data_IF_451005545226
#
_entry.id   IF_451005545226
#
_cell.length_a   1.000
_cell.length_b   1.000
_cell.length_c   1.000
_cell.angle_alpha   90.00
_cell.angle_beta   90.00
_cell.angle_gamma   90.00
#
_symmetry.space_group_name_H-M   'P 1'
#
loop_
_entity.id
_entity.type
_entity.pdbx_description
1 polymer ?
#
# COMPACT_ATOMS: atom_id res chain seq x y z
N UNK A 1 3.85 22.60 12.74
CA UNK A 1 3.88 21.59 11.89
C UNK A 1 2.96 20.12 12.03
N UNK A 2 2.18 20.07 11.64
CA UNK A 2 1.31 18.79 11.32
C UNK A 2 1.65 17.89 10.18
N UNK A 3 2.36 16.68 10.85
CA UNK A 3 2.43 15.43 9.88
C UNK A 3 1.10 15.61 9.26
N UNK A 4 1.49 14.81 7.76
CA UNK A 4 0.94 14.68 6.94
C UNK A 4 0.81 13.23 6.66
N UNK A 5 -0.30 12.26 6.59
CA UNK A 5 -0.57 11.26 6.64
C UNK A 5 -1.89 10.59 5.62
N UNK A 6 -1.31 9.60 4.64
CA UNK A 6 -2.56 9.24 3.34
C UNK A 6 -2.49 7.99 3.55
N UNK A 7 -3.68 7.70 3.36
CA UNK A 7 -4.05 5.84 2.97
C UNK A 7 -4.60 5.45 1.52
N UNK A 8 -4.04 4.43 1.29
CA UNK A 8 -4.41 3.91 -0.38
C UNK A 8 -4.78 2.45 -0.19
N UNK A 9 -5.68 2.60 -0.32
CA UNK A 9 -6.28 0.50 -0.70
C UNK A 9 -6.02 0.28 -1.63
N UNK A 10 -5.69 -1.10 -2.14
CA UNK A 10 -5.45 -1.84 -3.43
C UNK A 10 -6.34 -2.89 -3.41
N UNK A 11 -7.75 -2.70 -3.96
CA UNK A 11 -8.54 -4.32 -3.61
C UNK A 11 -8.23 -5.45 -4.74
N UNK A 12 -7.28 -5.52 -5.97
CA UNK A 12 -7.55 -6.53 -6.75
C UNK A 12 -5.43 -7.07 -7.25
N UNK A 13 -5.60 -8.42 -7.74
CA UNK A 13 -4.38 -9.10 -7.85
C UNK A 13 -3.57 -8.60 -9.58
N UNK A 14 -3.90 -7.18 -9.62
CA UNK A 14 -3.01 -6.55 -11.23
C UNK A 14 -2.06 -5.68 -10.64
N UNK A 15 -0.79 -5.78 -10.92
CA UNK A 15 -0.48 -4.74 -11.57
C UNK A 15 -0.78 -4.17 -12.75
N UNK A 16 -1.31 -2.82 -12.62
CA UNK A 16 -0.43 -1.53 -12.24
C UNK A 16 -1.83 -0.62 -10.88
N UNK A 17 -2.39 -1.63 -9.88
CA UNK A 17 -3.06 -0.96 -8.93
C UNK A 17 -2.16 -0.52 -7.89
N UNK A 18 -0.85 -0.93 -7.11
CA UNK A 18 -0.13 -0.25 -6.59
C UNK A 18 0.56 0.49 -6.46
N UNK A 19 0.86 1.14 -7.98
CA UNK A 19 1.53 2.01 -8.71
C UNK A 19 0.15 3.23 -8.82
N UNK A 20 -0.74 2.87 -9.04
CA UNK A 20 -1.50 4.19 -8.48
C UNK A 20 -1.91 4.69 -7.42
N UNK A 21 -2.08 3.27 -6.29
CA UNK A 21 -2.45 4.02 -5.02
C UNK A 21 -1.05 4.52 -4.54
N UNK A 22 0.51 4.29 -4.68
CA UNK A 22 1.48 5.38 -4.91
C UNK A 22 0.73 6.68 -5.02
N UNK A 23 0.78 6.61 -6.51
CA UNK A 23 0.23 8.08 -7.26
C UNK A 23 -0.60 8.84 -6.27
N UNK A 24 -2.00 8.38 -5.78
CA UNK A 24 -2.87 8.78 -5.10
C UNK A 24 -2.76 9.58 -4.11
N UNK A 25 -1.53 8.59 -2.94
CA UNK A 25 -0.83 9.03 -1.72
C UNK A 25 0.20 10.14 -2.06
N UNK A 26 0.88 10.87 -3.48
CA UNK A 26 1.40 11.39 -3.86
C UNK A 26 1.36 12.62 -4.45
N UNK A 27 -0.25 12.53 -5.16
CA UNK A 27 -0.77 13.82 -5.67
C UNK A 27 -2.09 14.14 -4.37
N UNK A 28 -1.89 13.48 -3.60
CA UNK A 28 -2.72 14.76 -2.17
C UNK A 28 -1.70 15.09 -1.47
N UNK A 29 -0.48 14.86 -1.96
CA UNK A 29 0.44 15.84 -1.20
C UNK A 29 0.49 17.49 -1.95
N UNK A 30 -0.29 17.98 -2.33
CA UNK A 30 -0.25 19.13 -3.18
C UNK A 30 -0.42 20.27 -2.16
N UNK A 31 0.31 20.42 -1.62
CA UNK A 31 0.82 21.48 -0.30
C UNK A 31 2.12 21.71 -0.09
N UNK A 32 2.89 22.69 -0.98
CA UNK A 32 4.09 22.97 -0.90
C UNK A 32 5.45 21.81 -0.91
N UNK A 33 5.02 20.88 -0.19
CA UNK A 33 6.38 19.58 -0.14
C UNK A 33 6.82 18.49 -1.01
N UNK A 34 6.03 18.14 -2.18
CA UNK A 34 5.71 16.91 -3.05
C UNK A 34 7.34 16.45 -3.27
N UNK A 35 8.31 16.84 -3.06
CA UNK A 35 9.87 16.83 -2.91
C UNK A 35 10.07 16.29 -1.70
N UNK A 36 9.56 16.15 -0.65
CA UNK A 36 9.96 15.86 0.74
C UNK A 36 10.08 13.93 1.01
N UNK A 37 11.06 13.59 1.38
CA UNK A 37 11.01 12.06 1.45
C UNK A 37 9.78 11.67 2.48
N UNK A 38 9.56 10.63 2.13
CA UNK A 38 8.24 9.69 2.58
C UNK A 38 8.16 8.68 3.32
N UNK A 39 7.96 8.00 4.48
CA UNK A 39 8.09 6.85 5.11
C UNK A 39 6.52 6.24 4.55
N UNK A 40 6.69 5.05 3.42
CA UNK A 40 5.73 4.21 3.18
C UNK A 40 5.59 2.77 4.01
N UNK A 41 4.21 2.35 4.47
CA UNK A 41 3.93 1.79 5.39
C UNK A 41 3.26 0.53 3.97
N UNK A 42 3.74 -0.44 4.07
CA UNK A 42 2.94 -1.73 2.57
C UNK A 42 2.52 -2.91 3.60
N UNK A 43 1.08 -2.90 3.66
CA UNK A 43 0.25 -4.20 4.36
C UNK A 43 0.19 -4.89 3.41
N UNK A 44 0.32 -6.03 2.99
CA UNK A 44 -0.03 -6.93 2.01
C UNK A 44 -0.53 -8.21 2.50
N UNK A 45 -1.70 -8.98 2.10
CA UNK A 45 -2.12 -9.93 2.55
C UNK A 45 -1.32 -10.88 2.41
N UNK A 46 -1.17 -11.90 3.06
CA UNK A 46 -0.04 -12.65 2.82
C UNK A 46 -0.93 -13.94 1.24
N UNK A 47 -1.42 -14.07 1.57
CA UNK A 47 -2.32 -15.08 0.30
C UNK A 47 -1.80 -14.43 -0.90
N UNK A 48 -1.50 -13.04 -1.05
CA UNK A 48 -0.90 -12.44 -2.37
C UNK A 48 0.36 -12.73 -2.39
N UNK A 49 1.31 -12.97 -2.08
CA UNK A 49 2.75 -13.55 -1.88
C UNK A 49 2.61 -14.96 -2.30
N UNK A 50 1.47 -16.15 -1.63
CA UNK A 50 1.71 -16.89 -2.25
C UNK A 50 0.94 -17.10 -3.45
N UNK A 51 -0.04 -16.64 -3.86
CA UNK A 51 -0.66 -16.98 -5.43
C UNK A 51 0.14 -16.11 -6.27
N UNK A 52 0.90 -14.84 -6.08
CA UNK A 52 1.57 -13.76 -7.15
C UNK A 52 3.40 -14.25 -7.35
N UNK A 53 3.80 -14.49 -6.16
CA UNK A 53 5.10 -14.84 -5.69
C UNK A 53 6.09 -13.53 -5.85
N UNK A 54 6.69 -13.73 -7.04
CA UNK A 54 7.66 -12.59 -7.21
C UNK A 54 7.02 -11.67 -7.55
N UNK A 55 6.01 -11.58 -8.22
CA UNK A 55 5.31 -10.46 -8.98
C UNK A 55 4.60 -9.83 -7.74
N UNK A 56 4.96 -10.01 -6.34
CA UNK A 56 4.44 -9.17 -5.31
C UNK A 56 5.47 -8.23 -4.87
N UNK A 57 6.78 -9.00 -5.28
CA UNK A 57 8.00 -8.12 -4.95
C UNK A 57 8.49 -7.28 -5.92
N UNK A 58 8.01 -7.53 -7.63
CA UNK A 58 8.01 -6.23 -8.48
C UNK A 58 6.87 -5.36 -8.43
N UNK A 59 5.94 -5.37 -7.58
CA UNK A 59 4.68 -4.42 -6.76
C UNK A 59 5.14 -3.64 -5.74
N UNK A 60 5.74 -4.13 -4.83
CA UNK A 60 6.45 -3.46 -3.87
C UNK A 60 7.57 -2.34 -4.37
N UNK A 61 8.69 -2.86 -5.60
CA UNK A 61 9.26 -2.33 -5.97
C UNK A 61 8.53 -0.83 -6.94
N UNK A 62 8.11 -1.35 -7.45
CA UNK A 62 7.24 -0.21 -8.17
C UNK A 62 6.41 0.93 -7.63
N UNK A 63 5.59 0.58 -6.35
CA UNK A 63 5.30 1.27 -5.57
C UNK A 63 6.44 2.21 -4.75
N UNK A 64 7.75 2.18 -4.54
CA UNK A 64 8.91 2.67 -4.15
C UNK A 64 9.46 3.83 -5.45
N UNK A 65 9.44 3.23 -6.29
CA UNK A 65 10.23 4.29 -7.35
C UNK A 65 8.65 5.07 -7.90
N UNK A 66 7.39 4.84 -6.99
CA UNK A 66 6.71 6.47 -7.62
C UNK A 66 7.15 7.67 -6.63
N UNK A 67 7.61 6.99 -4.89
CA UNK A 67 7.30 7.72 -3.89
C UNK A 67 8.42 8.73 -4.54
N UNK A 68 8.52 10.06 -3.44
CA UNK A 68 9.87 11.10 -3.57
C UNK A 68 11.19 10.04 -3.31
N UNK A 69 12.30 11.10 -3.59
CA UNK A 69 13.66 10.23 -3.97
C UNK A 69 13.86 10.76 -2.15
N UNK A 70 14.63 9.26 -1.81
CA UNK A 70 15.11 9.43 -0.11
C UNK A 70 13.85 8.82 0.22
N UNK A 71 12.71 8.42 -0.02
CA UNK A 71 11.60 7.98 0.55
C UNK A 71 11.99 6.02 1.34
N UNK A 72 11.58 5.64 2.09
CA UNK A 72 11.73 4.87 2.94
C UNK A 72 10.54 4.03 2.53
N UNK A 73 10.58 2.54 2.47
CA UNK A 73 9.30 1.76 2.51
C UNK A 73 9.67 0.85 3.62
N UNK A 74 8.70 0.54 4.18
CA UNK A 74 8.69 -0.79 5.17
C UNK A 74 7.53 -1.68 5.20
N UNK A 75 6.83 -2.52 5.77
CA UNK A 75 5.83 -3.50 5.83
C UNK A 75 5.66 -5.09 6.25
N UNK A 76 4.78 -5.32 6.28
CA UNK A 76 4.63 -7.23 6.48
C UNK A 76 3.38 -7.26 5.77
N UNK A 77 3.82 -9.06 5.95
CA UNK A 77 2.31 -9.92 5.38
C UNK A 77 1.86 -10.15 6.32
N UNK A 78 0.23 -9.45 6.36
CA UNK A 78 -1.22 -9.60 7.33
C UNK A 78 -1.62 -11.07 6.69
N UNK A 79 -1.75 -11.62 8.08
CA UNK A 79 -2.69 -12.84 7.87
C UNK A 79 -4.27 -12.25 8.54
N UNK A 80 -4.87 -12.41 7.74
CA UNK A 80 -6.17 -11.50 8.36
C UNK A 80 -7.27 -11.83 6.92
N UNK A 81 -8.30 -12.06 7.60
CA UNK A 81 -9.79 -12.14 7.14
C UNK A 81 -10.95 -11.23 8.01
N UNK A 82 -11.73 -10.30 7.12
CA UNK A 82 -12.61 -9.33 7.83
C UNK A 82 -13.83 -10.30 7.64
N UNK A 83 -14.22 -10.96 8.67
CA UNK A 83 -15.68 -11.79 8.67
C UNK A 83 -16.56 -10.31 8.93
N UNK A 84 -17.85 -10.58 7.70
CA UNK A 84 -18.81 -9.63 7.58
C UNK A 84 -19.94 -9.83 8.82
N UNK A 85 -20.13 -10.86 9.36
CA UNK A 85 -20.88 -12.04 10.29
C UNK A 85 -19.85 -12.78 11.14
N UNK A 86 -21.17 -13.04 12.26
CA UNK A 86 -20.69 -13.97 13.42
C UNK A 86 -21.04 -15.34 12.81
N UNK A 87 -21.63 -15.66 11.85
CA UNK A 87 -21.86 -17.27 11.29
C UNK A 87 -21.93 -17.41 9.95
N UNK A 88 -20.55 -18.38 9.40
CA UNK A 88 -20.81 -19.00 8.54
C UNK A 88 -20.24 -18.64 7.58
N UNK A 89 -19.31 -19.21 6.74
CA UNK A 89 -18.32 -18.83 5.60
C UNK A 89 -17.66 -17.65 5.50
N UNK A 90 -16.79 -17.78 5.62
CA UNK A 90 -15.52 -16.52 4.92
C UNK A 90 -15.22 -16.58 3.58
N UNK A 91 -15.91 -16.52 3.29
CA UNK A 91 -15.56 -15.87 1.36
C UNK A 91 -14.23 -14.92 1.46
N UNK A 92 -13.00 -15.48 0.46
CA UNK A 92 -11.69 -15.35 0.90
C UNK A 92 -11.24 -13.99 0.46
N UNK A 93 -11.68 -12.88 0.47
CA UNK A 93 -11.97 -11.38 -0.47
C UNK A 93 -10.69 -11.23 -0.04
N UNK A 94 -9.06 -11.89 0.02
CA UNK A 94 -8.21 -11.54 0.50
C UNK A 94 -7.27 -10.73 -0.68
N UNK A 95 -7.52 -9.73 -1.40
CA UNK A 95 -6.97 -9.09 -2.85
C UNK A 95 -6.34 -7.76 -2.44
N UNK A 96 -6.06 -7.31 -1.00
CA UNK A 96 -5.70 -6.33 -0.80
C UNK A 96 -4.28 -5.99 -0.31
N UNK A 97 -3.87 -5.20 -0.92
CA UNK A 97 -2.60 -4.51 -0.01
C UNK A 97 -2.71 -2.70 0.10
N UNK A 98 -2.52 -2.82 1.06
CA UNK A 98 -3.03 -1.29 1.93
C UNK A 98 -1.47 -0.53 2.24
N UNK A 99 -1.60 0.73 1.29
CA UNK A 99 -0.16 1.44 1.36
C UNK A 99 -1.08 3.08 2.59
N UNK A 100 0.37 2.81 3.64
CA UNK A 100 0.48 4.04 4.03
C UNK A 100 1.58 5.55 4.13
N UNK A 101 1.36 6.18 3.61
CA UNK A 101 2.42 7.32 3.49
C UNK A 101 2.47 8.07 4.95
N UNK A 102 3.48 8.71 5.35
CA UNK A 102 3.92 9.87 6.10
C UNK A 102 4.97 10.60 5.80
N UNK A 103 4.83 11.62 6.00
CA UNK A 103 5.63 12.98 5.78
C UNK A 103 5.73 13.88 6.47
N UNK A 104 6.60 14.35 7.15
CA UNK A 104 6.54 15.58 7.30
C UNK A 104 6.53 16.96 6.94
N UNK A 105 5.95 17.67 7.31
CA UNK A 105 5.99 19.18 6.87
C UNK A 105 6.56 20.21 7.30
#
# INVERSE_FOLDING_TARGET
MKPGYHLAHCPNFRSPFSSEAATLTFDHHNGSHADSPTLSIAISCVGRRLVLGERTEEEIEATLEILPKGSRQIGFYSYGEISPYKSGACDLHNQTMTLTTIAEH
#
